data_IF_030338470318
#
_entry.id   IF_030338470318
#
_cell.length_a   1.000
_cell.length_b   1.000
_cell.length_c   1.000
_cell.angle_alpha   90.00
_cell.angle_beta   90.00
_cell.angle_gamma   90.00
#
_symmetry.space_group_name_H-M   'P 1'
#
loop_
_entity.id
_entity.type
_entity.pdbx_description
1 polymer ?
#
# COMPACT_ATOMS: atom_id res chain seq x y z
N UNK A 1 -5.22 10.77 -28.99
CA UNK A 1 -4.60 9.93 -28.83
C UNK A 1 -3.90 10.34 -27.27
N UNK A 2 -4.40 10.53 -26.37
CA UNK A 2 -4.59 10.88 -24.87
C UNK A 2 -3.88 9.44 -24.26
N UNK A 3 -2.06 9.70 -24.41
CA UNK A 3 -1.41 8.41 -23.91
C UNK A 3 -2.12 8.29 -22.49
N UNK A 4 -2.62 7.12 -21.88
CA UNK A 4 -2.67 6.69 -20.67
C UNK A 4 -1.75 5.78 -19.97
N UNK A 5 -0.22 5.74 -20.57
CA UNK A 5 0.46 4.27 -19.95
C UNK A 5 1.06 5.68 -18.52
N UNK A 6 1.66 4.55 -18.18
CA UNK A 6 2.15 5.23 -16.35
C UNK A 6 2.66 6.19 -16.87
N UNK A 7 4.07 5.84 -17.82
CA UNK A 7 4.82 6.91 -18.41
C UNK A 7 4.36 8.45 -18.62
N UNK A 8 3.80 8.59 -19.77
CA UNK A 8 2.76 9.85 -19.91
C UNK A 8 2.08 10.45 -18.49
N UNK A 9 1.52 9.77 -17.92
CA UNK A 9 0.69 10.05 -17.24
C UNK A 9 1.82 10.54 -15.93
N UNK A 10 2.80 10.61 -15.48
CA UNK A 10 3.79 10.50 -14.64
C UNK A 10 4.04 9.99 -13.61
N UNK A 11 3.99 8.69 -13.74
CA UNK A 11 3.90 7.68 -12.94
C UNK A 11 5.14 6.80 -13.11
N UNK A 12 5.98 7.07 -13.53
CA UNK A 12 6.99 5.72 -14.31
C UNK A 12 7.79 5.81 -13.29
N UNK A 13 7.78 6.42 -11.62
CA UNK A 13 8.97 6.25 -10.86
C UNK A 13 8.75 4.86 -9.81
N UNK A 14 9.40 3.91 -10.02
CA UNK A 14 9.40 2.82 -9.29
C UNK A 14 10.16 2.76 -8.05
N UNK A 15 10.10 3.14 -7.00
CA UNK A 15 11.10 2.85 -5.51
C UNK A 15 11.82 1.76 -5.64
N UNK A 16 11.53 0.72 -5.90
CA UNK A 16 11.83 -0.48 -5.81
C UNK A 16 13.84 -0.39 -6.61
N UNK A 17 13.12 0.50 -7.80
CA UNK A 17 14.51 0.70 -8.47
C UNK A 17 15.26 2.09 -7.99
N UNK A 18 14.49 3.40 -7.64
CA UNK A 18 14.75 4.64 -7.69
C UNK A 18 14.49 4.72 -5.87
N UNK A 19 15.39 4.11 -5.26
CA UNK A 19 14.46 4.11 -3.52
C UNK A 19 14.18 5.77 -2.83
N UNK A 20 14.97 6.71 -3.60
CA UNK A 20 15.07 8.21 -3.27
C UNK A 20 13.62 8.20 -3.67
N UNK A 21 12.62 7.89 -4.77
CA UNK A 21 11.11 7.94 -4.69
C UNK A 21 10.52 7.18 -4.72
N UNK A 22 10.80 6.82 -3.06
CA UNK A 22 9.86 6.21 -2.04
C UNK A 22 8.88 7.26 -1.34
N UNK A 23 7.40 7.34 -1.42
CA UNK A 23 6.76 5.96 -1.99
C UNK A 23 6.79 5.69 -3.46
N UNK A 24 6.83 6.84 -4.16
CA UNK A 24 6.21 6.58 -5.30
C UNK A 24 4.73 7.41 -5.49
N UNK A 25 4.29 8.23 -6.92
CA UNK A 25 3.17 8.88 -6.77
C UNK A 25 2.23 7.98 -6.48
N UNK A 26 1.23 8.64 -5.68
CA UNK A 26 -0.12 7.32 -5.76
C UNK A 26 -1.13 7.86 -6.49
N UNK A 27 -2.31 7.13 -6.83
CA UNK A 27 -3.64 7.59 -7.18
C UNK A 27 -4.41 8.38 -6.71
N UNK A 28 -5.04 9.51 -7.12
CA UNK A 28 -5.83 10.63 -6.34
C UNK A 28 -7.14 10.07 -6.80
N UNK A 29 -7.56 9.37 -7.45
CA UNK A 29 -9.07 9.03 -7.65
C UNK A 29 -9.42 7.66 -8.03
N UNK A 30 -10.05 7.30 -7.80
CA UNK A 30 -10.36 6.00 -8.65
C UNK A 30 -10.18 5.56 -9.95
N UNK A 31 -9.32 4.57 -9.99
CA UNK A 31 -8.65 3.71 -11.48
C UNK A 31 -9.01 2.07 -11.24
N UNK A 32 -8.50 1.95 -12.70
CA UNK A 32 -8.01 0.61 -12.73
C UNK A 32 -6.62 0.29 -13.15
N UNK A 33 -5.86 0.05 -12.92
CA UNK A 33 -4.60 -0.35 -13.27
C UNK A 33 -4.51 -1.38 -14.44
N UNK A 34 -4.10 -1.53 -15.99
CA UNK A 34 -4.00 -2.28 -16.25
C UNK A 34 -2.40 -2.70 -16.70
N UNK A 35 -2.12 -3.49 -17.85
CA UNK A 35 -1.08 -3.74 -18.29
C UNK A 35 0.16 -2.42 -18.72
N UNK A 36 0.45 -1.35 -17.76
CA UNK A 36 1.18 -0.37 -18.00
C UNK A 36 -0.01 0.88 -18.07
N UNK A 37 -1.41 1.06 -18.02
CA UNK A 37 -2.20 1.98 -18.30
C UNK A 37 -2.68 2.11 -17.08
N UNK A 38 -3.58 3.47 -16.88
CA UNK A 38 -4.36 3.36 -15.88
C UNK A 38 -5.81 4.33 -16.42
N UNK A 39 -7.24 3.17 -16.55
CA UNK A 39 -8.10 3.68 -16.51
C UNK A 39 -9.29 4.50 -15.92
N UNK A 40 -9.89 5.54 -16.06
CA UNK A 40 -10.47 6.08 -14.68
C UNK A 40 -11.97 5.30 -14.47
N UNK A 41 -12.05 5.21 -13.01
CA UNK A 41 -13.08 5.00 -12.96
C UNK A 41 -14.34 5.64 -12.08
N UNK A 42 -15.49 6.23 -12.68
CA UNK A 42 -16.25 6.60 -12.33
C UNK A 42 -17.61 6.17 -11.07
N UNK A 43 -17.55 6.66 -9.57
CA UNK A 43 -18.27 6.26 -8.88
C UNK A 43 -19.85 6.12 -8.96
N UNK A 44 -20.32 5.19 -8.70
CA UNK A 44 -21.84 5.22 -8.86
C UNK A 44 -22.19 4.57 -7.08
N UNK A 45 -23.16 4.83 -6.72
CA UNK A 45 -23.90 3.93 -5.56
C UNK A 45 -23.98 2.26 -5.68
N UNK A 46 -23.77 1.79 -4.86
CA UNK A 46 -23.56 1.00 -4.75
C UNK A 46 -21.89 -0.16 -4.91
N UNK A 47 -22.19 -1.68 -5.21
CA UNK A 47 -20.41 -1.89 -5.33
C UNK A 47 -19.72 -1.75 -5.93
N UNK A 48 -18.07 -2.09 -5.85
CA UNK A 48 -17.49 -1.46 -6.87
C UNK A 48 -17.84 -2.16 -8.23
N UNK A 49 -17.68 -3.24 -8.53
CA UNK A 49 -18.18 -3.84 -9.64
C UNK A 49 -19.10 -3.29 -10.38
N UNK A 50 -20.03 -2.03 -10.08
CA UNK A 50 -20.76 -1.39 -10.89
C UNK A 50 -20.45 -0.19 -11.24
N UNK A 51 -19.74 0.25 -10.87
CA UNK A 51 -18.56 1.40 -11.12
C UNK A 51 -18.06 1.51 -12.98
N UNK A 52 -18.35 2.65 -13.42
CA UNK A 52 -17.93 2.53 -14.55
C UNK A 52 -17.15 2.78 -14.86
N UNK A 53 -15.84 1.81 -16.54
CA UNK A 53 -14.39 1.94 -16.61
C UNK A 53 -14.89 3.16 -17.65
N UNK A 54 -14.18 4.57 -17.83
CA UNK A 54 -14.25 5.60 -19.13
C UNK A 54 -13.60 4.84 -19.79
N UNK A 55 -14.57 5.10 -21.27
CA UNK A 55 -14.03 4.77 -22.45
C UNK A 55 -12.81 5.64 -22.97
N UNK A 56 -11.96 4.80 -23.51
CA UNK A 56 -10.74 5.55 -24.17
C UNK A 56 -11.28 7.04 -24.83
N UNK A 57 -10.00 8.04 -24.67
CA UNK A 57 -10.75 9.11 -24.93
C UNK A 57 -10.78 9.08 -26.99
N UNK A 58 -9.76 8.33 -27.60
CA UNK A 58 -9.81 7.85 -28.79
C UNK A 58 -11.48 7.39 -29.32
N UNK A 59 -12.12 6.47 -28.60
CA UNK A 59 -13.15 5.56 -28.95
C UNK A 59 -14.27 6.57 -28.05
N UNK A 60 -15.00 7.78 -29.11
CA UNK A 60 -15.81 8.84 -28.12
C UNK A 60 -17.27 7.88 -28.31
N UNK A 61 -17.20 6.90 -29.11
CA UNK A 61 -18.60 5.91 -29.26
C UNK A 61 -18.55 4.77 -28.39
N UNK A 62 -17.88 4.81 -27.28
CA UNK A 62 -17.65 3.43 -26.67
C UNK A 62 -18.60 3.51 -25.69
N UNK A 63 -19.38 2.69 -24.95
CA UNK A 63 -20.41 3.25 -23.72
C UNK A 63 -19.36 2.62 -22.97
N UNK A 64 -19.43 3.28 -21.30
CA UNK A 64 -19.05 3.30 -20.38
C UNK A 64 -19.42 2.16 -19.62
N UNK A 65 -18.89 0.91 -19.38
CA UNK A 65 -18.91 -0.30 -19.05
C UNK A 65 -18.87 -1.07 -17.45
N UNK A 66 -19.85 -1.46 -16.69
CA UNK A 66 -19.39 -1.96 -15.45
C UNK A 66 -17.59 -2.28 -15.55
N UNK A 67 -17.59 -2.26 -14.32
CA UNK A 67 -15.95 -2.52 -14.21
C UNK A 67 -15.81 -3.98 -13.87
N UNK A 68 -17.21 -4.71 -13.33
CA UNK A 68 -17.33 -6.66 -13.10
C UNK A 68 -17.06 -7.04 -14.93
N UNK A 69 -17.72 -6.20 -15.74
CA UNK A 69 -17.70 -6.50 -16.88
C UNK A 69 -16.29 -6.54 -17.74
N UNK A 70 -15.77 -5.12 -17.33
CA UNK A 70 -14.56 -5.23 -18.35
C UNK A 70 -13.16 -6.06 -17.29
N UNK A 71 -13.60 -6.25 -16.21
CA UNK A 71 -12.31 -7.56 -15.58
C UNK A 71 -12.61 -9.27 -16.27
N UNK A 72 -13.82 -9.05 -16.16
CA UNK A 72 -14.50 -10.52 -17.26
C UNK A 72 -13.71 -10.30 -18.82
N UNK A 73 -13.61 -9.36 -19.30
CA UNK A 73 -13.67 -9.52 -20.41
C UNK A 73 -12.13 -9.57 -20.80
N UNK A 74 -11.21 -8.85 -19.88
CA UNK A 74 -9.99 -8.87 -19.86
C UNK A 74 -9.69 -10.29 -19.37
N UNK A 75 -10.25 -11.41 -18.63
CA UNK A 75 -9.88 -12.99 -18.11
C UNK A 75 -9.63 -12.62 -16.78
N UNK A 76 -9.87 -11.78 -16.49
CA UNK A 76 -9.53 -11.66 -14.87
C UNK A 76 -11.02 -11.81 -13.54
N UNK A 77 -11.21 -12.33 -12.58
CA UNK A 77 -11.97 -12.08 -11.82
C UNK A 77 -12.83 -11.04 -11.29
N UNK A 78 -13.95 -10.90 -11.32
CA UNK A 78 -14.67 -9.77 -11.07
C UNK A 78 -14.27 -9.51 -9.13
N UNK A 79 -15.04 -7.67 -9.28
CA UNK A 79 -14.47 -7.62 -7.50
C UNK A 79 -15.16 -8.38 -6.54
N UNK A 80 -16.17 -9.02 -6.29
CA UNK A 80 -16.76 -10.09 -5.51
C UNK A 80 -15.75 -10.55 -5.24
N UNK A 81 -14.80 -11.55 -5.63
CA UNK A 81 -13.24 -12.84 -5.87
C UNK A 81 -12.20 -11.63 -5.73
N UNK A 82 -11.96 -10.69 -5.62
CA UNK A 82 -10.89 -10.02 -4.96
C UNK A 82 -10.79 -9.30 -3.42
N UNK A 83 -9.37 -9.59 -2.93
CA UNK A 83 -9.36 -8.78 -1.90
C UNK A 83 -8.82 -7.48 -1.46
N UNK A 84 -9.50 -6.83 -0.53
CA UNK A 84 -9.04 -5.23 -0.48
C UNK A 84 -7.76 -4.92 0.22
N UNK A 85 -6.99 -4.35 -0.17
CA UNK A 85 -5.46 -4.22 0.67
C UNK A 85 -5.40 -2.45 0.65
N UNK A 86 -5.14 -2.24 2.27
CA UNK A 86 -4.92 -0.79 1.85
C UNK A 86 -3.03 -0.67 1.85
N UNK A 87 -3.08 0.51 1.12
CA UNK A 87 -1.36 0.71 0.78
C UNK A 87 -1.41 2.06 1.68
N UNK A 88 -0.66 1.90 2.59
CA UNK A 88 0.31 3.21 3.69
C UNK A 88 1.48 3.49 2.96
N UNK A 89 1.80 2.74 2.02
CA UNK A 89 3.41 2.82 1.17
C UNK A 89 3.37 2.55 -0.33
N UNK A 90 4.13 1.96 -0.76
CA UNK A 90 4.60 2.01 -2.00
C UNK A 90 3.63 1.47 -3.41
N UNK A 91 3.02 0.56 -2.16
CA UNK A 91 1.47 0.28 -3.15
C UNK A 91 0.47 0.63 -3.63
N UNK A 92 0.89 2.33 -3.11
CA UNK A 92 -0.45 2.95 -3.26
C UNK A 92 0.06 3.52 -4.75
N UNK A 93 0.86 3.40 -5.34
CA UNK A 93 2.04 3.71 -6.53
C UNK A 93 1.46 2.46 -7.63
N UNK A 94 1.28 3.19 -8.89
CA UNK A 94 0.60 2.15 -9.53
C UNK A 94 2.06 1.66 -10.36
N UNK A 95 2.92 2.26 -10.57
CA UNK A 95 3.82 1.58 -11.06
C UNK A 95 5.13 0.92 -10.08
N UNK A 96 4.98 1.14 -8.97
CA UNK A 96 5.42 -0.06 -8.27
C UNK A 96 4.68 -0.89 -8.65
N UNK A 97 3.17 -0.98 -8.02
CA UNK A 97 2.13 -1.82 -7.76
C UNK A 97 2.53 -2.87 -9.38
N UNK A 98 2.15 -2.37 -10.39
CA UNK A 98 2.71 -2.71 -11.49
C UNK A 98 4.00 -3.89 -11.91
N UNK A 99 5.43 -3.16 -11.41
CA UNK A 99 6.03 -3.53 -11.23
C UNK A 99 6.34 -5.36 -10.16
N UNK A 100 5.80 -5.29 -9.12
CA UNK A 100 6.10 -6.09 -8.37
C UNK A 100 5.04 -7.63 -9.25
N UNK A 101 4.06 -6.75 -10.10
CA UNK A 101 3.07 -8.06 -10.21
C UNK A 101 3.46 -8.33 -11.95
N UNK A 102 4.35 -7.67 -12.62
CA UNK A 102 4.32 -8.05 -14.19
C UNK A 102 6.17 -8.76 -13.85
N UNK A 103 6.80 -8.91 -12.61
CA UNK A 103 7.90 -9.38 -12.61
C UNK A 103 7.94 -11.32 -12.61
N UNK A 104 6.61 -11.77 -11.82
CA UNK A 104 6.64 -12.73 -11.56
C UNK A 104 5.58 -13.59 -12.97
N UNK A 105 5.36 -12.49 -14.06
CA UNK A 105 4.38 -12.47 -15.24
C UNK A 105 3.00 -12.49 -14.59
N UNK A 106 2.59 -11.83 -13.81
CA UNK A 106 0.88 -12.32 -13.76
C UNK A 106 0.89 -10.43 -14.59
N UNK A 107 -0.73 -10.35 -14.75
CA UNK A 107 -0.75 -9.60 -15.29
C UNK A 107 -1.76 -8.34 -13.94
N UNK A 108 -1.29 -7.25 -14.21
CA UNK A 108 -1.40 -5.61 -13.53
C UNK A 108 -2.63 -5.51 -13.60
N UNK A 109 -3.81 -5.90 -13.62
CA UNK A 109 -5.01 -5.86 -13.62
C UNK A 109 -5.60 -5.33 -12.05
N UNK A 110 -5.45 -3.97 -11.66
CA UNK A 110 -6.19 -3.87 -10.54
C UNK A 110 -6.95 -2.83 -10.17
N UNK A 111 -8.13 -2.84 -9.69
CA UNK A 111 -9.06 -1.44 -9.43
C UNK A 111 -8.19 -0.70 -8.11
N UNK A 112 -7.81 0.48 -8.11
CA UNK A 112 -7.34 1.35 -7.17
C UNK A 112 -8.25 2.06 -6.95
N UNK A 113 -8.72 2.41 -5.11
CA UNK A 113 -9.26 3.58 -5.24
C UNK A 113 -9.20 4.19 -3.74
N UNK A 114 -8.99 5.52 -3.48
CA UNK A 114 -8.64 6.23 -2.43
C UNK A 114 -9.77 6.32 -1.80
N UNK A 115 -9.74 5.82 -0.41
CA UNK A 115 -10.98 5.47 0.49
C UNK A 115 -10.58 6.48 2.07
N UNK A 116 -11.49 6.65 1.60
CA UNK A 116 -10.79 7.25 3.89
C UNK A 116 -11.73 6.20 4.91
N UNK A 117 -9.91 6.27 5.54
CA UNK A 117 -9.95 5.37 6.42
C UNK A 117 -9.74 5.71 7.89
N UNK A 118 -10.33 5.34 8.53
CA UNK A 118 -10.23 5.90 9.85
C UNK A 118 -9.84 4.70 10.99
N UNK A 119 -9.28 6.05 12.26
CA UNK A 119 -8.09 4.67 13.50
C UNK A 119 -7.19 4.61 12.79
N UNK A 120 -6.31 5.10 11.99
CA UNK A 120 -5.42 4.02 11.31
C UNK A 120 -4.63 5.89 10.29
N UNK A 121 -3.20 6.20 11.25
CA UNK A 121 -2.42 7.14 10.45
C UNK A 121 -1.20 6.67 9.68
N UNK A 122 -0.16 7.43 9.00
CA UNK A 122 0.88 6.80 8.18
C UNK A 122 1.92 7.61 8.89
N UNK A 123 2.76 6.40 9.14
CA UNK A 123 4.64 6.80 9.47
C UNK A 123 5.38 6.59 8.95
N UNK A 124 6.71 7.06 9.21
CA UNK A 124 7.68 6.24 8.68
C UNK A 124 7.79 4.92 9.60
N UNK A 125 8.55 3.79 8.83
CA UNK A 125 8.39 2.65 9.53
C UNK A 125 9.85 2.66 10.35
N UNK A 126 10.29 2.16 11.41
CA UNK A 126 11.19 2.15 12.19
C UNK A 126 12.19 0.69 11.78
N UNK A 127 12.56 0.47 10.61
CA UNK A 127 13.03 -0.05 9.98
C UNK A 127 13.59 0.19 8.65
N UNK A 128 14.70 0.06 8.14
CA UNK A 128 15.35 0.03 6.91
C UNK A 128 15.88 -0.38 6.09
N UNK A 129 14.34 -0.33 4.55
CA UNK A 129 13.93 -1.61 3.74
C UNK A 129 14.89 -2.05 2.72
N UNK A 130 14.64 -3.16 1.91
CA UNK A 130 15.97 -3.87 1.39
C UNK A 130 16.70 -3.34 0.20
N UNK A 131 15.76 -2.05 -0.26
CA UNK A 131 16.59 -1.23 -1.16
C UNK A 131 17.21 0.36 -0.72
N UNK A 132 17.00 -0.11 0.92
CA UNK A 132 17.72 1.34 1.56
C UNK A 132 16.93 2.40 1.94
N UNK A 133 15.50 2.50 1.43
CA UNK A 133 14.44 3.84 1.94
C UNK A 133 14.08 3.17 3.44
N UNK A 134 13.53 4.37 4.14
CA UNK A 134 12.66 3.97 5.19
C UNK A 134 11.44 3.95 4.78
N UNK A 135 10.58 2.65 4.98
CA UNK A 135 9.15 2.91 4.49
C UNK A 135 8.21 3.16 5.04
N UNK A 136 6.91 3.55 4.37
CA UNK A 136 6.34 3.87 5.04
C UNK A 136 5.78 2.84 6.36
N UNK A 137 4.91 3.36 7.40
CA UNK A 137 3.88 2.13 8.35
C UNK A 137 3.03 2.65 8.89
N UNK A 138 1.88 1.75 9.00
CA UNK A 138 0.94 2.09 9.47
C UNK A 138 0.74 2.43 11.26
N UNK A 139 0.50 3.34 12.01
CA UNK A 139 0.09 3.36 12.70
C UNK A 139 -1.34 3.45 13.82
N UNK A 140 -1.74 2.93 14.65
CA UNK A 140 -3.51 3.49 15.80
C UNK A 140 -3.42 4.80 15.86
N UNK A 141 -4.55 5.57 15.10
CA UNK A 141 -4.85 6.62 15.60
C UNK A 141 -6.09 7.26 15.75
N UNK A 142 -6.72 6.94 16.66
CA UNK A 142 -8.43 6.88 17.15
C UNK A 142 -8.83 7.68 16.50
N UNK A 143 -8.33 8.89 16.45
CA UNK A 143 -9.08 10.58 16.15
C UNK A 143 -8.43 10.78 14.44
N UNK A 144 -8.21 9.82 13.69
CA UNK A 144 -7.71 9.80 12.56
C UNK A 144 -8.33 9.55 11.57
N UNK A 145 -8.61 10.24 10.19
CA UNK A 145 -9.68 10.22 8.52
C UNK A 145 -8.40 10.19 7.90
N UNK A 146 -7.60 8.98 7.44
CA UNK A 146 -6.48 9.23 6.65
C UNK A 146 -7.16 8.74 4.95
N UNK A 147 -6.85 9.80 3.71
CA UNK A 147 -7.31 9.04 2.48
C UNK A 147 -6.24 8.04 1.99
N UNK A 148 -6.72 7.18 1.85
CA UNK A 148 -5.43 6.10 1.74
C UNK A 148 -5.70 5.21 0.54
N UNK A 149 -4.80 4.63 -0.46
CA UNK A 149 -5.32 3.83 -1.71
C UNK A 149 -5.97 2.41 -1.16
N UNK A 150 -6.76 1.85 -1.57
CA UNK A 150 -7.36 0.65 -1.47
C UNK A 150 -6.96 -0.23 -2.63
N UNK A 151 -6.44 -1.45 -2.81
CA UNK A 151 -6.20 -1.96 -4.01
C UNK A 151 -6.85 -3.21 -3.81
N UNK A 152 -7.47 -3.59 -5.28
CA UNK A 152 -8.44 -4.84 -5.01
C UNK A 152 -7.79 -6.28 -5.86
N UNK A 153 -7.20 -6.69 -5.33
CA UNK A 153 -6.28 -7.87 -5.62
C UNK A 153 -7.00 -9.23 -5.90
N UNK A 154 -7.04 -9.99 -6.57
CA UNK A 154 -7.01 -11.34 -6.77
C UNK A 154 -6.39 -12.12 -6.15
N UNK A 155 -6.40 -13.51 -5.79
CA UNK A 155 -5.97 -14.70 -5.31
C UNK A 155 -4.24 -14.25 -5.37
N UNK A 156 -4.10 -14.67 -6.90
CA UNK A 156 -2.41 -15.14 -7.41
C UNK A 156 -1.64 -13.01 -7.51
N UNK A 157 -2.21 -11.96 -7.61
CA UNK A 157 -2.03 -10.91 -7.42
C UNK A 157 -1.56 -10.84 -5.73
N UNK A 158 -2.20 -10.84 -4.96
CA UNK A 158 -2.45 -10.87 -3.44
C UNK A 158 -0.94 -11.78 -3.03
N UNK A 159 -0.84 -13.33 -3.64
CA UNK A 159 0.08 -14.38 -2.93
C UNK A 159 1.55 -13.45 -3.33
N UNK A 160 1.32 -12.70 -5.09
CA UNK A 160 2.38 -11.89 -5.30
C UNK A 160 3.17 -11.07 -4.30
N UNK A 161 2.16 -9.79 -4.00
CA UNK A 161 2.22 -9.19 -3.39
C UNK A 161 3.15 -9.76 -2.00
N UNK A 162 2.04 -10.84 -1.09
CA UNK A 162 3.04 -11.19 0.18
C UNK A 162 4.46 -11.31 -0.02
N UNK A 163 4.57 -12.16 -0.86
CA UNK A 163 5.97 -12.69 -1.41
C UNK A 163 7.23 -11.46 -1.49
N UNK A 164 6.82 -10.44 -1.46
CA UNK A 164 7.81 -8.96 -1.58
C UNK A 164 7.24 -8.52 0.00
N UNK A 165 6.71 -9.19 0.83
CA UNK A 165 6.40 -7.96 2.05
C UNK A 165 7.05 -8.73 3.13
N UNK A 166 7.05 -10.55 2.87
CA UNK A 166 7.71 -11.23 3.83
C UNK A 166 9.83 -11.26 3.58
N UNK A 167 10.20 -11.48 4.75
CA UNK A 167 9.36 -11.68 6.16
C UNK A 167 9.29 -10.31 6.87
N UNK A 168 9.17 -9.11 6.35
CA UNK A 168 9.67 -8.06 7.51
C UNK A 168 8.11 -7.24 7.67
N UNK A 169 7.00 -7.89 7.08
CA UNK A 169 5.78 -7.11 7.02
C UNK A 169 4.80 -8.71 7.11
N UNK A 170 3.41 -8.53 7.67
CA UNK A 170 2.61 -9.46 8.18
C UNK A 170 1.04 -8.97 7.12
N UNK A 171 0.48 -9.54 6.86
CA UNK A 171 -0.88 -9.03 6.40
C UNK A 171 -2.01 -9.48 7.75
N UNK A 172 -2.88 -8.02 8.24
CA UNK A 172 -3.83 -8.50 8.87
C UNK A 172 -4.36 -7.76 8.47
N UNK A 173 -6.10 -8.51 9.07
CA UNK A 173 -7.72 -8.22 8.08
C UNK A 173 -8.01 -7.21 9.64
N UNK A 174 -8.24 -5.57 8.65
CA UNK A 174 -9.14 -4.59 9.79
C UNK A 174 -10.49 -4.56 9.68
N UNK A 175 -11.14 -4.88 10.31
CA UNK A 175 -12.69 -5.07 10.22
C UNK A 175 -12.77 -3.64 10.69
N UNK A 176 -13.91 -3.33 9.16
CA UNK A 176 -14.96 -2.22 8.90
C UNK A 176 -15.55 -1.60 10.51
N UNK A 177 -15.95 -2.30 10.98
CA UNK A 177 -16.59 -2.16 11.87
C UNK A 177 -15.93 -1.61 13.04
N UNK A 178 -14.13 -1.35 13.07
CA UNK A 178 -13.64 -0.77 14.31
C UNK A 178 -12.59 0.17 13.50
N UNK A 179 -12.53 0.21 12.03
CA UNK A 179 -12.08 0.84 11.27
C UNK A 179 -13.25 0.73 9.99
N UNK A 180 -13.71 2.15 9.90
CA UNK A 180 -14.36 2.67 9.06
C UNK A 180 -13.67 2.97 7.96
N UNK A 181 -14.02 2.37 6.74
CA UNK A 181 -13.39 2.80 5.75
C UNK A 181 -14.88 2.99 4.97
N UNK A 182 -14.37 4.56 4.16
CA UNK A 182 -15.56 4.78 3.24
C UNK A 182 -15.06 5.45 2.02
N UNK A 183 -15.76 4.29 1.11
CA UNK A 183 -15.59 5.02 -0.49
C UNK A 183 -16.07 6.34 -0.71
N UNK A 184 -15.47 6.73 -2.34
CA UNK A 184 -15.85 7.34 -2.85
C UNK A 184 -17.41 8.20 -3.18
N UNK A 185 -18.09 6.68 -2.94
CA UNK A 185 -19.78 6.36 -3.22
C UNK A 185 -20.81 6.40 -1.87
N UNK A 186 -19.67 6.84 -0.82
CA UNK A 186 -20.29 7.01 0.21
C UNK A 186 -20.45 5.47 1.01
N UNK A 187 -20.37 4.57 0.39
CA UNK A 187 -20.31 2.66 0.51
C UNK A 187 -19.11 2.23 1.74
N UNK A 188 -19.68 1.82 3.02
CA UNK A 188 -18.67 1.30 3.64
C UNK A 188 -18.49 0.08 3.37
N UNK A 189 -17.05 -0.16 3.61
CA UNK A 189 -16.26 -1.90 3.64
C UNK A 189 -16.21 -2.26 4.80
N UNK A 190 -16.82 -3.31 4.59
CA UNK A 190 -16.57 -4.76 5.80
C UNK A 190 -15.14 -4.89 6.71
N UNK A 191 -14.15 -4.77 5.54
CA UNK A 191 -12.94 -4.99 6.17
C UNK A 191 -11.62 -4.57 5.24
N UNK A 192 -10.83 -4.72 5.21
CA UNK A 192 -9.28 -4.71 4.30
C UNK A 192 -8.61 -5.10 4.85
N UNK A 193 -7.59 -5.66 4.23
CA UNK A 193 -5.94 -6.24 4.47
C UNK A 193 -5.24 -4.97 4.60
N UNK A 194 -4.28 -4.99 5.46
CA UNK A 194 -3.44 -3.92 5.67
C UNK A 194 -1.79 -4.85 5.90
N UNK A 195 -0.73 -4.63 5.89
CA UNK A 195 0.70 -5.20 6.05
C UNK A 195 1.06 -3.87 7.16
N UNK A 196 1.46 -4.52 8.24
CA UNK A 196 1.76 -4.34 9.35
C UNK A 196 3.63 -5.01 9.88
N UNK A 197 4.02 -4.08 9.77
CA UNK A 197 5.93 -4.11 9.95
C UNK A 197 5.66 -4.42 12.01
N UNK A 198 6.77 -5.47 12.25
CA UNK A 198 7.02 -5.69 13.28
C UNK A 198 7.70 -4.69 14.56
N UNK A 199 7.98 -3.85 13.94
CA UNK A 199 9.57 -2.56 14.19
C UNK A 199 8.98 -1.48 14.46
N UNK A 200 7.39 -1.49 14.18
CA UNK A 200 6.52 0.43 14.48
C UNK A 200 6.79 0.98 13.62
N UNK A 201 6.90 2.20 14.37
CA UNK A 201 7.10 3.53 13.35
C UNK A 201 7.78 4.29 14.14
N UNK A 202 8.68 5.17 13.22
CA UNK A 202 9.83 6.07 14.28
C UNK A 202 8.72 7.15 14.55
N UNK A 203 9.31 7.55 15.58
CA UNK A 203 9.34 8.94 16.58
C UNK A 203 10.71 10.03 15.99
N UNK A 204 10.11 11.49 16.39
CA UNK A 204 10.95 12.33 15.48
C UNK A 204 12.56 12.38 16.73
N UNK A 205 13.48 12.69 16.51
CA UNK A 205 14.69 12.65 17.01
C UNK A 205 14.14 13.40 18.00
N UNK A 206 13.55 14.62 17.55
CA UNK A 206 13.51 16.14 18.42
C UNK A 206 12.46 15.91 19.38
N UNK A 207 12.29 14.73 19.95
CA UNK A 207 11.21 14.16 21.04
C UNK A 207 9.26 14.29 20.88
N UNK A 208 9.10 14.92 19.50
CA UNK A 208 7.80 15.26 19.72
C UNK A 208 7.12 13.87 19.72
N UNK A 209 5.55 14.28 20.67
CA UNK A 209 4.76 13.20 20.76
C UNK A 209 4.28 12.71 19.07
N UNK A 210 4.25 12.94 18.27
CA UNK A 210 3.84 11.57 17.61
C UNK A 210 5.17 11.31 16.49
N UNK A 211 4.77 10.37 15.91
CA UNK A 211 5.55 9.23 14.91
C UNK A 211 5.95 10.57 13.56
N UNK A 212 6.99 10.25 13.40
CA UNK A 212 7.47 10.79 12.19
C UNK A 212 5.99 10.30 11.05
N UNK A 213 6.02 11.52 10.00
CA UNK A 213 5.01 11.60 8.89
C UNK A 213 5.51 10.42 7.49
N UNK A 214 4.81 9.71 7.60
CA UNK A 214 5.08 8.44 6.09
C UNK A 214 4.31 9.22 4.99
N UNK A 215 4.96 8.87 3.97
CA UNK A 215 5.05 9.09 2.40
C UNK A 215 5.31 10.30 1.95
N UNK A 216 6.23 11.28 2.79
CA UNK A 216 7.10 12.51 1.99
C UNK A 216 7.93 12.49 1.36
N UNK A 217 8.86 13.55 1.40
CA UNK A 217 10.29 13.49 0.72
C UNK A 217 11.50 12.54 1.14
N UNK A 218 11.49 11.36 0.84
CA UNK A 218 12.56 10.37 1.54
C UNK A 218 14.05 11.10 1.37
N UNK A 219 14.55 11.91 0.63
CA UNK A 219 15.37 12.61 1.36
C UNK A 219 15.59 13.63 2.45
N UNK A 220 14.70 14.38 2.60
CA UNK A 220 14.19 15.25 3.76
C UNK A 220 14.23 14.20 4.67
N UNK A 221 13.54 13.27 4.66
CA UNK A 221 13.28 12.31 5.92
C UNK A 221 14.90 11.72 6.05
N UNK A 222 15.30 10.81 5.35
CA UNK A 222 17.10 10.91 5.62
C UNK A 222 17.89 11.68 6.14
N UNK A 223 17.80 12.81 5.29
CA UNK A 223 18.83 14.21 6.37
C UNK A 223 18.36 14.33 7.61
N UNK A 224 17.44 14.52 8.00
CA UNK A 224 16.82 14.65 9.47
C UNK A 224 17.13 13.54 10.00
N UNK A 225 17.49 12.16 10.07
CA UNK A 225 17.25 10.85 10.92
C UNK A 225 19.29 11.12 10.78
N UNK A 226 19.88 11.62 9.91
CA UNK A 226 21.16 11.58 9.64
C UNK A 226 21.90 12.78 10.59
N UNK A 227 20.85 13.73 10.38
CA UNK A 227 21.64 14.72 11.55
C UNK A 227 21.08 14.31 13.02
N UNK A 228 19.82 13.60 13.40
CA UNK A 228 19.91 13.10 14.95
C UNK A 228 20.33 12.64 15.02
N UNK A 229 21.24 11.67 14.55
CA UNK A 229 22.67 10.60 15.13
C UNK A 229 23.90 10.49 14.54
N UNK A 230 24.89 10.59 15.16
CA UNK A 230 25.62 10.73 14.35
C UNK A 230 26.41 8.92 14.31
N UNK A 231 25.63 8.13 14.72
CA UNK A 231 25.50 6.83 15.06
C UNK A 231 25.40 5.90 13.23
N UNK A 232 24.53 6.96 12.51
CA UNK A 232 24.00 6.66 11.53
C UNK A 232 24.72 7.32 10.74
N UNK A 233 25.10 8.48 10.92
CA UNK A 233 25.83 8.92 10.26
C UNK A 233 27.42 8.17 9.88
N UNK A 234 27.65 7.68 11.01
CA UNK A 234 29.25 7.02 10.59
C UNK A 234 28.73 5.65 9.78
N UNK A 235 28.00 4.95 10.22
CA UNK A 235 27.45 3.64 9.43
C UNK A 235 27.17 3.88 8.20
N UNK A 236 25.83 4.90 8.29
CA UNK A 236 25.33 4.81 6.86
C UNK A 236 25.76 5.91 5.59
N UNK A 237 26.75 6.57 6.02
CA UNK A 237 27.25 8.14 5.77
C UNK A 237 26.26 9.53 5.92
N UNK A 238 27.09 10.24 4.89
CA UNK A 238 26.99 12.00 5.16
C UNK A 238 25.36 12.59 4.68
N UNK A 239 24.83 11.61 3.65
CA UNK A 239 23.91 11.63 3.30
C UNK A 239 23.04 11.15 2.49
N UNK A 240 21.66 11.50 2.41
CA UNK A 240 20.74 10.33 2.02
C UNK A 240 21.54 9.54 0.74
N UNK A 241 22.37 9.49 -0.33
CA UNK A 241 22.44 8.42 -1.26
C UNK A 241 23.42 7.62 -0.86
N UNK A 242 24.63 8.76 -0.24
CA UNK A 242 25.36 7.50 0.87
C UNK A 242 24.42 6.81 1.14
N UNK A 243 23.52 6.91 1.98
CA UNK A 243 22.77 6.07 2.61
C UNK A 243 21.97 5.26 2.05
N UNK A 244 21.52 5.38 1.36
CA UNK A 244 20.61 4.48 -0.01
C UNK A 244 21.74 3.12 -0.96
N UNK A 245 22.57 4.21 -0.86
CA UNK A 245 23.77 2.77 -1.69
C UNK A 245 24.20 1.75 -0.79
N UNK A 246 24.67 2.58 0.78
CA UNK A 246 25.35 1.39 1.63
C UNK A 246 23.91 0.69 2.00
N UNK A 247 23.29 1.00 2.85
CA UNK A 247 21.65 0.46 3.05
C UNK A 247 21.30 -0.53 1.70
N UNK A 248 21.29 -0.54 1.19
CA UNK A 248 21.28 -1.04 -0.40
C UNK A 248 21.60 -2.33 -0.76
N UNK A 249 22.99 -2.03 -0.19
CA UNK A 249 23.85 -2.84 -1.10
C UNK A 249 24.52 -4.29 0.05
N UNK A 250 23.92 -3.33 1.10
CA UNK A 250 24.48 -4.52 2.53
C UNK A 250 23.38 -4.91 3.99
N UNK A 251 23.00 -6.32 3.72
CA UNK A 251 21.86 -6.64 4.24
C UNK A 251 22.62 -6.31 6.27
N UNK A 252 23.48 -6.57 6.71
CA UNK A 252 24.21 -6.17 8.14
C UNK A 252 24.14 -4.90 8.21
N UNK A 253 24.70 -3.85 7.29
CA UNK A 253 24.49 -2.13 7.38
C UNK A 253 22.71 -2.08 7.93
N UNK A 254 21.85 -2.73 7.55
CA UNK A 254 20.51 -2.22 7.30
C UNK A 254 19.85 -2.70 8.42
N UNK A 255 20.50 -4.27 9.17
CA UNK A 255 20.09 -4.51 10.60
C UNK A 255 20.57 -3.91 11.88
N UNK A 256 22.09 -2.93 11.37
CA UNK A 256 22.70 -2.70 12.18
C UNK A 256 21.85 -0.85 12.37
N UNK A 257 21.63 -0.47 11.04
CA UNK A 257 21.22 1.20 11.72
C UNK A 257 19.57 0.85 11.65
N UNK A 258 18.67 -0.08 11.51
CA UNK A 258 17.61 -0.31 12.65
C UNK A 258 17.71 -0.47 13.52
N UNK A 259 18.76 -1.20 13.82
CA UNK A 259 19.01 -1.47 15.84
C UNK A 259 19.57 -0.45 16.46
N UNK A 260 19.98 0.65 15.75
CA UNK A 260 19.92 1.94 16.42
C UNK A 260 18.91 2.68 16.42
N UNK A 261 17.92 2.80 15.87
CA UNK A 261 16.94 3.37 15.96
C UNK A 261 15.94 2.63 17.00
N UNK A 262 15.96 1.93 17.87
CA UNK A 262 16.01 0.92 18.65
C UNK A 262 16.58 1.73 19.94
N UNK A 263 18.04 1.46 20.09
CA UNK A 263 18.91 2.10 20.95
C UNK A 263 18.69 3.23 20.90
N UNK A 264 18.48 4.70 19.93
CA UNK A 264 17.96 6.26 20.24
C UNK A 264 16.89 5.74 20.80
N UNK A 265 15.99 5.37 21.08
CA UNK A 265 14.72 5.12 21.46
C UNK A 265 13.46 5.68 20.39
N UNK A 266 13.64 5.45 19.17
CA UNK A 266 13.02 6.42 18.34
C UNK A 266 11.85 5.33 17.65
N UNK A 267 12.19 4.50 18.04
CA UNK A 267 10.99 3.49 17.74
C UNK A 267 9.72 3.00 18.40
N UNK A 268 8.13 3.26 18.05
CA UNK A 268 7.54 3.16 18.71
C UNK A 268 6.13 1.77 18.13
N UNK A 269 6.13 1.06 18.87
CA UNK A 269 5.69 -0.49 18.26
C UNK A 269 4.19 0.06 18.29
N UNK A 270 3.54 -0.70 17.84
CA UNK A 270 2.22 -1.09 17.02
C UNK A 270 1.71 -2.50 17.48
N UNK A 271 1.33 -2.66 18.89
CA UNK A 271 0.63 -4.02 19.41
C UNK A 271 -0.16 -4.53 18.98
N UNK A 272 -1.20 -3.27 19.09
CA UNK A 272 -2.76 -3.72 18.67
C UNK A 272 -3.10 -4.03 17.22
N UNK A 273 -2.27 -3.53 16.41
CA UNK A 273 -2.34 -3.87 15.32
C UNK A 273 -1.53 -5.53 14.88
N UNK A 274 -0.39 -5.46 15.56
CA UNK A 274 -0.12 -6.34 16.15
C UNK A 274 -1.16 -7.39 16.39
N UNK A 275 -2.58 -7.03 17.36
CA UNK A 275 -3.33 -8.24 17.74
C UNK A 275 -4.58 -8.46 16.66
N UNK A 276 -4.69 -7.62 15.39
CA UNK A 276 -5.79 -8.20 14.11
C UNK A 276 -5.44 -9.46 13.98
N UNK A 277 -6.80 -9.77 13.21
CA UNK A 277 -6.57 -11.66 12.80
C UNK A 277 -5.81 -11.36 11.40
N UNK A 278 -5.30 -12.51 11.25
CA UNK A 278 -4.32 -12.60 10.13
C UNK A 278 -5.17 -14.10 9.43
N UNK A 279 -5.20 -13.89 8.27
CA UNK A 279 -5.94 -14.89 7.25
C UNK A 279 -5.88 -16.11 7.94
N UNK A 280 -6.78 -16.63 8.48
CA UNK A 280 -7.07 -18.53 8.35
C UNK A 280 -5.96 -19.29 9.50
N UNK A 281 -5.83 -19.47 10.92
CA UNK A 281 -5.00 -20.17 11.38
C UNK A 281 -6.37 -21.04 10.94
N UNK A 282 -5.80 -22.70 10.67
CA UNK A 282 -7.23 -23.48 10.41
C UNK A 282 -6.95 -24.25 11.65
N UNK A 283 -7.76 -24.28 13.04
CA UNK A 283 -7.52 -24.71 14.07
C UNK A 283 -9.53 -24.16 14.98
N UNK A 284 -10.75 -24.80 14.20
CA UNK A 284 -11.67 -25.26 14.45
C UNK A 284 -12.33 -25.80 13.71
N UNK A 285 -12.91 -26.97 14.01
CA UNK A 285 -13.80 -27.99 12.97
C UNK A 285 -15.00 -27.02 12.31
N UNK A 286 -15.26 -26.56 11.23
CA UNK A 286 -15.93 -25.79 10.29
C UNK A 286 -15.93 -25.46 9.23
N UNK A 287 -15.79 -26.36 8.15
CA UNK A 287 -15.83 -26.06 6.60
C UNK A 287 -15.22 -24.61 6.07
N UNK A 288 -14.34 -24.80 5.22
CA UNK A 288 -13.80 -23.81 4.25
C UNK A 288 -15.45 -23.21 3.58
N UNK A 289 -15.25 -22.19 4.28
CA UNK A 289 -16.18 -21.30 3.27
C UNK A 289 -16.02 -20.75 1.87
N UNK A 290 -16.68 -21.31 0.86
CA UNK A 290 -16.31 -20.52 -0.33
C UNK A 290 -16.93 -19.31 -0.04
N UNK A 291 -16.45 -18.25 -0.21
CA UNK A 291 -17.05 -16.65 -0.23
C UNK A 291 -17.50 -16.35 -1.60
N UNK A 292 -18.79 -17.18 -1.45
CA UNK A 292 -19.80 -16.54 -2.50
C UNK A 292 -21.49 -17.24 -1.29
N UNK A 293 -22.26 -16.02 -1.87
CA UNK A 293 -23.63 -15.43 -1.80
C UNK A 293 -23.87 -15.06 -0.40
N UNK A 294 -24.19 -13.75 -0.27
CA UNK A 294 -24.68 -12.58 0.27
C UNK A 294 -25.35 -11.49 -0.45
N UNK A 295 -26.70 -12.81 -0.89
CA UNK A 295 -27.80 -11.99 -1.65
C UNK A 295 -28.44 -11.77 0.10
N UNK A 296 -29.09 -10.36 0.06
CA UNK A 296 -29.86 -10.01 1.12
C UNK A 296 -31.69 -10.99 0.77
N UNK A 297 -32.15 -11.52 1.73
CA UNK A 297 -33.76 -11.51 1.79
C UNK A 297 -34.21 -9.78 2.14
N UNK A 298 -35.37 -9.24 1.76
CA UNK A 298 -35.72 -8.03 1.64
C UNK A 298 -36.11 -7.49 2.73
#
# INVERSE_FOLDING_TARGET
MTDRTLKTLGFADVPAQQPLTYPGRPITHPTLLTTGELWDLTPAPGRLGTWTVNPRPDDNEAPAEPLDTVLTQLGHPPTPHRHPVIAVGSNASPAQLHHKLSRPGHPATVPMVPVDVHGIAVGCSAHIGRYGYVASAPYTAPGARTPLVISWLDAEQLAAVDATEYPNYRRVLLPGSQYPMVMPSGERLRGAYLYVGERGVLMSPDGTERPLPGGGDQSALLTRLLAGSPRLRALLGPDPRAWVTRAGGDPAVRSAGTRIFQEEGWALPQPDLLRCPEDGQPGGPGRAKSYDALSFPE
#
